data_IF_868544090512
#
_entry.id   IF_868544090512
#
_cell.length_a   1.000
_cell.length_b   1.000
_cell.length_c   1.000
_cell.angle_alpha   90.00
_cell.angle_beta   90.00
_cell.angle_gamma   90.00
#
_symmetry.space_group_name_H-M   'P 1'
#
loop_
_entity.id
_entity.type
_entity.pdbx_description
1 polymer ?
#
# COMPACT_ATOMS: atom_id res chain seq x y z
N UNK A 1 -4.52 -2.83 -11.49
CA UNK A 1 -5.38 -1.94 -10.96
C UNK A 1 -5.17 -2.29 -9.18
N UNK A 2 -5.84 -1.45 -8.07
CA UNK A 2 -5.75 -1.35 -6.87
C UNK A 2 -6.78 -1.87 -6.30
N UNK A 3 -6.74 -2.63 -5.58
CA UNK A 3 -8.33 -3.30 -4.71
C UNK A 3 -8.17 -3.20 -2.98
N UNK A 4 -8.89 -3.13 -2.11
CA UNK A 4 -8.49 -3.55 -1.15
C UNK A 4 -9.53 -5.25 -0.89
N UNK A 5 -8.53 -6.29 -0.65
CA UNK A 5 -9.36 -7.74 -0.46
C UNK A 5 -9.60 -7.47 1.01
N UNK A 6 -9.16 -7.03 2.63
CA UNK A 6 -9.38 -7.34 3.74
C UNK A 6 -8.85 -6.11 4.21
N UNK A 7 -9.44 -5.53 5.11
CA UNK A 7 -8.98 -4.73 6.45
C UNK A 7 -9.09 -5.45 7.49
N UNK A 8 -8.24 -5.23 8.87
CA UNK A 8 -8.45 -5.50 10.00
C UNK A 8 -8.11 -4.37 10.81
N UNK A 9 -8.88 -4.21 11.63
CA UNK A 9 -8.79 -3.09 12.65
C UNK A 9 -8.05 -3.81 14.32
N UNK A 10 -7.57 -3.26 14.69
CA UNK A 10 -6.76 -3.67 16.26
C UNK A 10 -5.93 -2.65 16.63
N UNK A 11 -6.57 -2.02 18.03
CA UNK A 11 -6.02 -1.21 19.08
C UNK A 11 -4.99 0.05 17.97
N UNK A 12 -5.81 0.82 17.18
CA UNK A 12 -5.25 2.15 16.46
C UNK A 12 -4.37 1.61 15.05
N UNK A 13 -4.78 0.37 15.03
CA UNK A 13 -3.47 0.11 13.67
C UNK A 13 -4.96 -0.31 12.65
N UNK A 14 -4.79 0.06 11.41
CA UNK A 14 -5.60 -0.33 10.28
C UNK A 14 -4.75 -1.34 9.38
N UNK A 15 -4.53 -2.61 9.21
CA UNK A 15 -4.25 -3.48 8.65
C UNK A 15 -4.73 -4.32 7.47
N UNK A 16 -4.01 -4.79 6.29
CA UNK A 16 -5.07 -5.54 5.21
C UNK A 16 -4.24 -6.20 4.59
N UNK A 17 -4.99 -6.61 3.52
CA UNK A 17 -4.73 -7.41 2.07
C UNK A 17 -4.95 -6.74 1.48
N UNK A 18 -3.89 -5.69 0.25
CA UNK A 18 -3.93 -4.98 -0.65
C UNK A 18 -4.05 -5.87 -2.00
N UNK A 19 -4.76 -6.00 -3.23
CA UNK A 19 -4.22 -6.40 -4.29
C UNK A 19 -3.91 -5.45 -5.53
N UNK A 20 -2.35 -5.75 -5.84
CA UNK A 20 -1.55 -4.61 -6.81
C UNK A 20 -0.99 -5.44 -8.15
N UNK A 21 -2.00 -5.50 -9.01
CA UNK A 21 -2.08 -5.43 -10.51
C UNK A 21 -2.45 -7.55 -10.01
N UNK A 22 -1.76 -8.04 -10.70
CA UNK A 22 -1.83 -9.76 -9.94
C UNK A 22 -1.34 -10.20 -8.61
N UNK A 23 -1.02 -9.15 -7.65
CA UNK A 23 -0.14 -9.47 -6.50
C UNK A 23 -0.88 -9.18 -5.11
N UNK A 24 -0.54 -9.81 -4.17
CA UNK A 24 -1.44 -9.58 -2.69
C UNK A 24 -0.61 -9.23 -2.06
N UNK A 25 -0.29 -7.64 -1.15
CA UNK A 25 0.69 -7.09 -0.38
C UNK A 25 0.16 -6.96 0.81
N UNK A 26 0.62 -6.95 2.14
CA UNK A 26 0.78 -6.53 3.50
C UNK A 26 0.35 -4.91 3.35
N UNK A 27 -0.47 -4.02 3.29
CA UNK A 27 -0.67 -2.80 3.86
C UNK A 27 -1.00 -2.29 5.23
N UNK A 28 -0.54 -1.16 5.86
CA UNK A 28 -0.86 -0.47 7.03
C UNK A 28 -2.19 0.36 5.88
N UNK A 29 -3.19 0.89 6.17
CA UNK A 29 -4.11 1.76 6.08
C UNK A 29 -4.02 3.19 7.34
N UNK A 30 -3.99 4.02 6.98
CA UNK A 30 -3.57 5.15 8.00
C UNK A 30 -4.51 6.01 6.60
N UNK A 31 -5.92 6.34 7.57
CA UNK A 31 -6.94 7.46 6.91
C UNK A 31 -6.43 8.56 7.38
N UNK A 32 -5.09 9.18 7.37
CA UNK A 32 -5.06 10.40 7.98
C UNK A 32 -4.19 10.78 7.17
N UNK A 33 -3.66 9.77 6.02
CA UNK A 33 -2.65 10.25 4.84
C UNK A 33 -3.89 10.88 4.04
N UNK A 34 -3.00 11.73 3.38
CA UNK A 34 -3.43 12.01 1.61
C UNK A 34 -3.07 11.52 0.55
N UNK A 35 -1.88 10.74 0.46
CA UNK A 35 -1.28 10.05 -0.48
C UNK A 35 -1.01 8.73 0.31
N UNK A 36 -1.11 7.49 -0.60
CA UNK A 36 -0.31 6.09 -0.24
C UNK A 36 1.07 6.08 -0.58
N UNK A 37 1.52 5.59 -0.13
CA UNK A 37 3.32 5.63 -0.51
C UNK A 37 3.58 4.06 0.00
N UNK A 38 4.57 3.80 -1.02
CA UNK A 38 5.16 2.30 -1.41
C UNK A 38 6.60 2.86 -1.22
N UNK A 39 7.89 1.94 -0.50
CA UNK A 39 8.77 2.05 -0.18
C UNK A 39 9.71 1.78 -1.40
N UNK A 40 10.57 2.34 -1.84
CA UNK A 40 11.34 2.24 -3.63
C UNK A 40 12.05 0.77 -3.37
N UNK A 41 12.25 0.33 -2.00
CA UNK A 41 12.95 -1.02 -2.09
C UNK A 41 11.84 -2.37 -2.64
N UNK A 42 10.42 -1.94 -2.01
CA UNK A 42 9.56 -3.09 -2.17
C UNK A 42 9.23 -2.42 -3.69
N UNK A 43 9.06 -1.11 -4.05
CA UNK A 43 8.25 -1.30 -5.50
C UNK A 43 9.26 -1.39 -6.93
N UNK A 44 10.36 -1.50 -6.40
CA UNK A 44 11.21 -2.49 -7.24
C UNK A 44 11.45 -3.92 -7.14
N UNK A 45 10.75 -4.67 -6.36
CA UNK A 45 10.14 -6.12 -6.20
C UNK A 45 9.40 -6.13 -6.69
N UNK A 46 7.96 -5.79 -6.93
CA UNK A 46 6.90 -5.21 -7.60
C UNK A 46 7.51 -5.44 -9.55
N UNK A 47 8.62 -4.81 -9.56
CA UNK A 47 9.11 -4.12 -10.95
C UNK A 47 8.40 -3.26 -11.19
N UNK A 48 7.94 -2.02 -10.29
CA UNK A 48 7.36 -1.16 -10.20
C UNK A 48 8.72 0.43 -10.83
N UNK A 49 8.69 1.19 -11.13
CA UNK A 49 9.20 2.29 -11.30
C UNK A 49 8.64 3.43 -10.49
N UNK A 50 9.35 3.85 -9.52
CA UNK A 50 8.66 4.78 -8.66
C UNK A 50 8.98 6.17 -8.69
N UNK A 51 8.12 7.18 -8.98
CA UNK A 51 7.98 8.36 -9.27
C UNK A 51 8.01 9.37 -7.70
N UNK A 52 9.00 9.65 -7.28
CA UNK A 52 9.01 10.67 -6.44
C UNK A 52 7.83 11.67 -6.20
N UNK A 53 6.96 11.63 -5.13
CA UNK A 53 5.92 12.14 -4.48
C UNK A 53 6.36 13.82 -4.68
N UNK A 54 6.30 14.70 -5.53
CA UNK A 54 6.71 16.49 -5.31
C UNK A 54 5.21 17.06 -4.94
N UNK A 55 5.74 17.70 -3.69
CA UNK A 55 4.32 18.74 -3.13
C UNK A 55 3.88 19.83 -3.23
#
# INVERSE_FOLDING_TARGET
MLHVLQATKTSGTITGILCIDDRTVFALFDTGATYSIISTTFAKKLNMTPTPLIE
#
